data_IF_959352723181
#
_entry.id   IF_959352723181
#
_cell.length_a   1.000
_cell.length_b   1.000
_cell.length_c   1.000
_cell.angle_alpha   90.00
_cell.angle_beta   90.00
_cell.angle_gamma   90.00
#
_symmetry.space_group_name_H-M   'P 1'
#
loop_
_entity.id
_entity.type
_entity.pdbx_description
1 polymer ?
#
# COMPACT_ATOMS: atom_id res chain seq x y z
N UNK A 1 0.07 -5.05 27.77
CA UNK A 1 0.39 -4.18 26.70
C UNK A 1 0.76 -4.41 25.42
N UNK A 2 0.96 -6.19 24.53
CA UNK A 2 0.79 -6.57 23.63
C UNK A 2 -0.05 -7.42 23.27
N UNK A 3 -1.41 -7.75 24.54
CA UNK A 3 -2.84 -8.82 24.28
C UNK A 3 -3.74 -7.46 24.21
N UNK A 4 -3.05 -6.39 24.69
CA UNK A 4 -4.12 -5.12 24.77
C UNK A 4 -4.26 -4.75 23.52
N UNK A 5 -2.54 -4.70 22.52
CA UNK A 5 -2.86 -4.16 21.04
C UNK A 5 -3.40 -5.73 20.13
N UNK A 6 -3.20 -6.41 20.14
CA UNK A 6 -3.67 -7.50 19.48
C UNK A 6 -5.24 -7.48 19.72
N UNK A 7 -6.07 -6.83 20.87
CA UNK A 7 -7.59 -7.03 20.80
C UNK A 7 -8.05 -5.98 20.54
N UNK A 8 -7.39 -4.94 20.15
CA UNK A 8 -7.92 -3.35 19.76
C UNK A 8 -7.52 -3.67 18.05
N UNK A 9 -6.82 -4.02 17.90
CA UNK A 9 -6.60 -4.49 16.28
C UNK A 9 -8.16 -5.42 15.62
N UNK A 10 -8.09 -6.39 16.79
CA UNK A 10 -9.12 -7.31 15.91
C UNK A 10 -10.51 -7.03 16.64
N UNK A 11 -10.71 -5.83 17.18
CA UNK A 11 -12.06 -5.25 17.53
C UNK A 11 -12.13 -3.98 16.45
N UNK A 12 -11.06 -3.86 15.54
CA UNK A 12 -11.16 -2.21 14.64
C UNK A 12 -11.14 -3.17 13.33
N UNK A 13 -10.42 -4.04 13.20
CA UNK A 13 -11.16 -5.09 12.02
C UNK A 13 -12.33 -5.43 11.40
N UNK A 14 -12.73 -5.73 12.78
CA UNK A 14 -14.14 -6.81 13.14
C UNK A 14 -15.32 -5.46 13.00
N UNK A 15 -14.72 -4.64 13.42
CA UNK A 15 -15.86 -3.43 13.60
C UNK A 15 -17.24 -3.11 12.50
N UNK A 16 -18.23 -2.68 12.87
CA UNK A 16 -19.50 -2.19 12.36
C UNK A 16 -18.88 -0.80 11.76
N UNK A 17 -19.46 -0.76 10.38
CA UNK A 17 -19.34 0.33 9.40
C UNK A 17 -19.82 1.63 9.86
N UNK A 18 -21.29 1.52 10.73
CA UNK A 18 -21.58 2.53 11.36
C UNK A 18 -23.04 2.76 10.79
N UNK A 19 -23.83 1.64 9.68
CA UNK A 19 -24.97 1.58 9.48
C UNK A 19 -25.90 0.80 9.11
N UNK A 20 -26.59 1.00 10.28
CA UNK A 20 -27.65 0.29 10.76
C UNK A 20 -28.22 -1.33 9.94
N UNK A 21 -28.48 -0.55 9.12
CA UNK A 21 -29.06 -1.85 8.10
C UNK A 21 -28.05 -2.48 7.84
N UNK A 22 -27.04 -1.79 7.15
CA UNK A 22 -25.72 -2.67 6.34
C UNK A 22 -25.70 -3.82 7.67
N UNK A 23 -25.16 -3.37 9.05
CA UNK A 23 -24.83 -3.51 10.11
C UNK A 23 -25.80 -4.99 10.24
N UNK A 24 -26.76 -4.72 10.25
CA UNK A 24 -27.77 -6.03 10.15
C UNK A 24 -27.41 -7.25 9.57
N UNK A 25 -27.45 -6.57 7.65
CA UNK A 25 -27.10 -7.50 6.85
C UNK A 25 -25.53 -8.36 6.93
N UNK A 26 -25.09 -8.04 7.28
CA UNK A 26 -23.59 -8.35 7.93
C UNK A 26 -23.27 -9.26 8.44
N UNK A 27 -24.70 -9.36 9.84
CA UNK A 27 -24.08 -10.22 11.02
C UNK A 27 -24.64 -11.01 10.27
N UNK A 28 -25.86 -10.93 9.38
CA UNK A 28 -26.97 -12.29 8.87
C UNK A 28 -26.05 -13.27 8.02
N UNK A 29 -25.30 -12.54 7.02
CA UNK A 29 -24.09 -13.18 6.50
C UNK A 29 -23.07 -13.86 7.62
N UNK A 30 -22.75 -13.16 8.34
CA UNK A 30 -21.65 -14.21 9.33
C UNK A 30 -22.15 -15.15 9.45
N UNK A 31 -23.52 -14.57 10.44
CA UNK A 31 -24.02 -16.26 10.73
C UNK A 31 -24.44 -17.71 9.66
N UNK A 32 -25.03 -16.95 8.54
CA UNK A 32 -24.99 -17.65 7.58
C UNK A 32 -23.99 -18.79 7.35
N UNK A 33 -23.14 -18.75 6.82
CA UNK A 33 -21.47 -18.49 6.58
C UNK A 33 -21.08 -19.27 7.82
N UNK A 34 -21.04 -18.95 8.81
CA UNK A 34 -19.89 -19.14 9.67
C UNK A 34 -18.61 -18.64 9.99
N UNK A 35 -18.72 -17.27 9.71
CA UNK A 35 -17.41 -16.36 9.43
C UNK A 35 -17.79 -15.10 9.84
N UNK A 36 -16.61 -14.33 10.13
CA UNK A 36 -16.56 -13.00 10.65
C UNK A 36 -16.17 -11.87 9.13
N UNK A 37 -16.94 -11.47 8.89
CA UNK A 37 -16.41 -10.08 7.72
C UNK A 37 -15.66 -9.49 8.27
N UNK A 38 -14.19 -8.59 7.77
CA UNK A 38 -13.52 -8.08 8.31
C UNK A 38 -14.37 -6.46 7.56
N UNK A 39 -13.96 -5.66 8.26
CA UNK A 39 -14.67 -4.46 8.05
C UNK A 39 -14.06 -3.87 6.73
N UNK A 40 -12.95 -3.83 6.17
CA UNK A 40 -12.23 -3.95 4.49
C UNK A 40 -13.83 -4.58 3.48
N UNK A 41 -13.89 -6.10 3.94
CA UNK A 41 -14.87 -6.32 3.55
C UNK A 41 -16.43 -5.99 2.84
N UNK A 42 -16.68 -5.50 4.51
CA UNK A 42 -17.85 -5.17 4.62
C UNK A 42 -17.71 -3.09 3.96
N UNK A 43 -16.76 -2.85 3.92
CA UNK A 43 -16.34 -1.39 2.91
C UNK A 43 -16.30 -1.40 1.48
N UNK A 44 -15.81 -2.54 1.39
CA UNK A 44 -15.88 -2.82 -0.56
C UNK A 44 -17.22 -3.70 -1.16
N UNK A 45 -18.11 -4.69 -0.29
CA UNK A 45 -19.52 -4.60 -0.40
C UNK A 45 -20.13 -3.65 -0.62
N UNK A 46 -19.84 -2.12 0.36
CA UNK A 46 -21.09 -0.88 0.14
C UNK A 46 -20.83 -0.50 -0.29
N UNK A 47 -19.65 0.04 -0.33
CA UNK A 47 -18.83 1.49 -1.99
C UNK A 47 -18.35 0.85 -3.26
N UNK A 48 -18.35 -0.81 -3.51
CA UNK A 48 -17.69 -1.25 -4.59
C UNK A 48 -16.40 -1.10 -4.90
N UNK A 49 -15.56 -0.28 -3.78
CA UNK A 49 -14.69 0.19 -3.85
C UNK A 49 -14.16 0.31 -2.63
N UNK A 50 -12.93 -0.17 -2.20
CA UNK A 50 -12.23 -0.13 -0.89
C UNK A 50 -11.08 0.24 -1.20
N UNK A 51 -10.91 1.87 -0.94
CA UNK A 51 -9.67 3.14 -1.13
C UNK A 51 -8.82 2.45 0.21
N UNK A 52 -7.54 2.49 -0.23
CA UNK A 52 -6.66 2.65 -0.12
C UNK A 52 -6.09 2.19 1.51
N UNK A 53 -5.98 1.15 2.05
CA UNK A 53 -4.58 0.28 2.56
C UNK A 53 -4.36 -0.63 2.11
N UNK A 54 -4.74 -1.80 2.60
CA UNK A 54 -4.66 -3.18 2.13
C UNK A 54 -3.89 -3.58 0.54
N UNK A 55 -5.14 -3.20 -0.66
CA UNK A 55 -5.05 -3.29 -2.02
C UNK A 55 -3.92 -2.32 -2.94
N UNK A 56 -3.57 -1.07 -2.22
CA UNK A 56 -2.68 -0.28 -2.67
C UNK A 56 -1.35 -0.38 -1.92
N UNK A 57 -1.23 -0.59 -0.47
CA UNK A 57 0.31 -1.14 -0.50
C UNK A 57 0.49 -2.63 -0.80
N UNK A 58 -0.45 -3.73 -1.20
CA UNK A 58 -0.21 -5.19 -1.68
C UNK A 58 0.10 -4.33 -3.18
N UNK A 59 -0.24 -3.02 -3.65
CA UNK A 59 0.50 -3.12 -5.28
C UNK A 59 1.80 -2.38 -5.26
N UNK A 60 1.90 -1.56 -4.23
CA UNK A 60 3.76 -0.89 -3.95
C UNK A 60 4.02 -2.06 -3.53
N UNK A 61 4.00 -2.48 -2.67
CA UNK A 61 4.99 -4.18 -2.10
C UNK A 61 5.46 -4.53 -3.31
N UNK A 62 4.31 -4.64 -4.69
CA UNK A 62 4.62 -6.06 -5.76
C UNK A 62 5.46 -4.90 -6.49
N UNK A 63 5.13 -3.91 -6.83
CA UNK A 63 6.09 -2.95 -7.77
C UNK A 63 7.43 -2.43 -7.08
N UNK A 64 7.43 -2.54 -5.33
CA UNK A 64 8.40 -2.34 -4.84
C UNK A 64 9.54 -3.42 -4.95
N UNK A 65 9.07 -4.95 -4.67
CA UNK A 65 9.75 -6.16 -4.28
C UNK A 65 9.91 -7.12 -5.18
N UNK A 66 8.83 -6.96 -6.13
CA UNK A 66 8.61 -8.28 -7.08
C UNK A 66 8.17 -8.46 -8.36
N UNK A 67 8.33 -6.73 -8.83
CA UNK A 67 8.43 -6.25 -9.93
C UNK A 67 10.13 -6.56 -11.02
N UNK A 68 10.28 -5.89 -12.09
CA UNK A 68 11.80 -6.10 -12.85
C UNK A 68 12.71 -5.40 -12.57
N UNK A 69 13.90 -5.49 -12.34
CA UNK A 69 15.30 -5.06 -12.26
C UNK A 69 15.41 -3.54 -12.09
N UNK A 70 14.50 -2.87 -13.52
CA UNK A 70 14.46 -1.55 -14.15
C UNK A 70 14.40 -0.93 -12.90
N UNK A 71 15.06 0.17 -13.00
CA UNK A 71 14.29 1.57 -12.20
C UNK A 71 13.17 2.06 -11.92
N UNK A 72 12.14 2.64 -10.90
CA UNK A 72 11.09 3.29 -10.95
C UNK A 72 11.35 4.43 -11.54
N UNK A 73 11.14 5.26 -12.42
CA UNK A 73 11.57 6.79 -12.68
C UNK A 73 10.09 7.52 -12.64
N UNK A 74 9.89 8.16 -11.20
CA UNK A 74 9.17 9.69 -10.88
C UNK A 74 9.68 10.56 -10.85
N UNK A 75 11.21 11.35 -11.97
CA UNK A 75 11.97 12.05 -12.19
C UNK A 75 11.40 13.46 -12.47
N UNK A 76 9.82 13.03 -13.24
CA UNK A 76 8.74 13.60 -13.60
C UNK A 76 7.50 13.89 -13.20
N UNK A 77 6.94 14.85 -12.92
CA UNK A 77 6.14 15.71 -11.97
C UNK A 77 4.76 14.68 -12.56
N UNK A 78 3.69 14.42 -11.31
CA UNK A 78 2.16 13.90 -11.66
C UNK A 78 1.53 14.37 -12.79
N UNK A 79 0.61 13.76 -13.71
CA UNK A 79 0.12 14.21 -14.25
C UNK A 79 -1.23 14.64 -14.13
N UNK A 80 -1.53 14.14 -12.74
CA UNK A 80 -3.43 14.08 -12.02
C UNK A 80 -2.63 14.16 -10.35
N UNK A 81 -3.58 14.85 -9.95
CA UNK A 81 -3.96 14.82 -8.60
C UNK A 81 -3.82 13.27 -7.69
N UNK A 82 -4.54 12.65 -8.60
CA UNK A 82 -4.78 11.20 -8.50
C UNK A 82 -3.38 10.52 -8.01
N UNK A 83 -2.39 10.41 -9.38
CA UNK A 83 -1.24 9.86 -9.22
C UNK A 83 -0.41 10.45 -8.63
N UNK A 84 -0.34 11.75 -7.92
CA UNK A 84 0.07 12.21 -7.22
C UNK A 84 0.11 11.53 -5.52
N UNK A 85 -1.13 11.68 -5.53
CA UNK A 85 -1.48 10.74 -4.07
C UNK A 85 -1.25 8.82 -4.26
N UNK A 86 -1.17 8.44 -5.47
CA UNK A 86 -0.71 7.38 -5.74
C UNK A 86 0.66 7.29 -4.70
N UNK A 87 1.98 8.33 -5.98
CA UNK A 87 3.32 8.38 -5.91
C UNK A 87 3.49 8.48 -4.52
N UNK A 88 3.53 9.40 -3.45
CA UNK A 88 3.04 9.76 -1.93
C UNK A 88 2.56 8.72 -1.11
N UNK A 89 1.58 7.68 -1.31
CA UNK A 89 1.79 6.50 -0.41
C UNK A 89 2.66 5.68 -1.18
N UNK A 90 3.08 5.68 -2.01
CA UNK A 90 4.37 4.47 -2.78
C UNK A 90 5.64 5.13 -1.67
N UNK A 91 6.27 6.24 -1.99
CA UNK A 91 7.05 7.26 -1.17
C UNK A 91 7.07 6.72 0.57
N UNK A 92 6.18 6.52 1.04
CA UNK A 92 6.12 6.60 2.15
C UNK A 92 6.01 5.42 2.68
N UNK A 93 5.70 3.68 1.99
CA UNK A 93 5.99 2.93 1.55
C UNK A 93 7.63 2.49 1.52
N UNK A 94 7.86 3.01 0.66
CA UNK A 94 9.51 2.74 -0.20
C UNK A 94 10.43 3.35 1.34
N UNK A 95 10.35 4.57 1.68
CA UNK A 95 11.18 5.08 3.01
C UNK A 95 10.81 3.71 4.33
N UNK A 96 9.89 3.53 4.45
CA UNK A 96 9.97 2.39 5.14
C UNK A 96 10.53 1.39 5.65
N UNK A 97 10.38 1.18 4.16
CA UNK A 97 10.86 -0.50 3.88
C UNK A 97 12.42 -0.36 3.93
N UNK A 98 12.93 0.57 3.17
CA UNK A 98 14.39 1.38 3.45
C UNK A 98 15.16 1.50 4.96
N UNK A 99 14.26 2.09 5.35
CA UNK A 99 14.39 2.22 7.12
C UNK A 99 14.28 0.65 7.99
N UNK A 100 13.73 0.11 7.34
CA UNK A 100 13.64 -1.56 8.04
C UNK A 100 15.03 -2.43 7.14
N UNK A 101 15.82 -1.86 6.14
CA UNK A 101 16.99 -2.42 5.40
C UNK A 101 16.33 -3.87 4.92
N UNK A 102 15.25 -3.44 4.27
CA UNK A 102 14.59 -4.44 3.40
C UNK A 102 14.92 -3.96 1.78
N UNK A 103 15.58 -4.68 0.75
CA UNK A 103 16.17 -3.85 -0.49
C UNK A 103 14.75 -4.27 -1.33
N UNK A 104 14.63 -2.59 -1.78
CA UNK A 104 13.23 -2.41 -2.74
C UNK A 104 14.12 -2.09 -3.94
N UNK A 105 13.17 -2.31 -5.22
CA UNK A 105 13.45 -1.78 -6.75
C UNK A 105 14.44 -0.54 -6.35
N UNK A 106 15.20 0.48 -7.08
CA UNK A 106 15.44 1.54 -6.83
C UNK A 106 14.52 2.79 -8.02
N UNK A 107 13.97 3.65 -7.09
CA UNK A 107 13.06 4.90 -7.68
C UNK A 107 13.89 6.09 -7.53
N UNK A 108 13.90 6.39 -8.90
CA UNK A 108 14.24 8.20 -8.80
C UNK A 108 13.04 8.97 -8.52
N UNK A 109 13.66 9.83 -7.50
CA UNK A 109 12.38 10.98 -7.30
C UNK A 109 12.32 12.10 -7.68
N UNK A 110 13.39 12.43 -7.81
CA UNK A 110 14.26 13.58 -9.14
C UNK A 110 14.99 13.35 -10.24
N UNK A 111 15.11 14.42 -11.38
CA UNK A 111 16.34 14.14 -12.40
C UNK A 111 17.49 14.25 -12.09
N UNK A 112 18.13 14.70 -11.04
CA UNK A 112 19.76 14.67 -10.62
C UNK A 112 19.48 13.62 -10.08
N UNK A 113 18.68 12.70 -9.03
CA UNK A 113 19.09 11.33 -8.45
C UNK A 113 19.07 10.34 -10.39
N UNK A 114 18.29 10.79 -11.11
CA UNK A 114 18.39 9.16 -12.06
C UNK A 114 19.81 9.78 -12.55
N UNK A 115 20.26 11.39 -13.06
CA UNK A 115 21.17 11.55 -13.66
C UNK A 115 22.74 10.76 -13.15
N UNK A 116 22.48 11.20 -11.32
CA UNK A 116 23.90 10.73 -11.14
C UNK A 116 23.94 8.93 -10.83
N UNK A 117 22.70 8.32 -11.10
CA UNK A 117 22.78 6.99 -11.07
C UNK A 117 23.43 5.96 -12.58
N UNK A 118 22.86 7.05 -13.62
CA UNK A 118 23.47 6.73 -15.01
C UNK A 118 25.09 7.01 -14.84
N UNK A 119 25.25 7.90 -14.52
CA UNK A 119 26.89 8.65 -14.32
C UNK A 119 27.49 7.44 -13.80
N UNK A 120 27.12 7.04 -12.83
CA UNK A 120 28.05 5.98 -11.28
C UNK A 120 28.16 4.63 -12.40
N UNK A 121 26.61 4.40 -12.89
CA UNK A 121 27.01 2.95 -13.91
C UNK A 121 27.68 3.19 -14.98
N UNK A 122 28.30 3.84 -15.49
CA UNK A 122 28.67 4.31 -16.45
C UNK A 122 30.39 3.94 -15.91
N UNK A 123 30.91 5.04 -14.84
CA UNK A 123 32.39 4.62 -14.50
C UNK A 123 32.78 3.61 -13.99
N UNK A 124 31.69 2.78 -13.04
CA UNK A 124 32.06 1.41 -13.57
C UNK A 124 31.93 0.55 -14.23
N UNK A 125 31.71 0.63 -15.13
CA UNK A 125 31.45 -0.33 -16.71
C UNK A 125 33.39 0.06 -17.53
N UNK A 126 33.42 1.18 -17.23
CA UNK A 126 34.66 1.97 -17.64
C UNK A 126 36.24 1.35 -16.56
N UNK A 127 35.93 1.16 -15.44
CA UNK A 127 36.72 0.63 -14.35
C UNK A 127 37.33 -1.05 -14.72
#
# INVERSE_FOLDING_TARGET
MIEDKIKQEYEWQHREIGQPTLDELFSKINEALGIELWIWQKTYMTMGTYRQMGATTAQCLRVLLFSETTPLDYSSPPRTAREDCERQQLREIYQKLNEAGIQTRKVFWSREEKRRWYESQTVEKEL
#
